data_IF_181874074229
#
_entry.id   IF_181874074229
#
_cell.length_a   1.000
_cell.length_b   1.000
_cell.length_c   1.000
_cell.angle_alpha   90.00
_cell.angle_beta   90.00
_cell.angle_gamma   90.00
#
_symmetry.space_group_name_H-M   'P 1'
#
loop_
_entity.id
_entity.type
_entity.pdbx_description
1 polymer ?
#
# COMPACT_ATOMS: atom_id res chain seq x y z
N UNK A 1 -1.81 0.56 33.98
CA UNK A 1 -1.16 -0.27 33.30
C UNK A 1 -0.45 0.29 31.80
N UNK A 2 1.01 0.96 31.94
CA UNK A 2 1.54 2.10 31.34
C UNK A 2 1.74 1.10 30.25
N UNK A 3 1.43 1.43 28.94
CA UNK A 3 1.13 0.01 27.58
C UNK A 3 2.43 0.96 26.76
N UNK A 4 3.69 1.33 27.14
CA UNK A 4 4.73 1.94 26.49
C UNK A 4 5.21 1.16 25.51
N UNK A 5 5.00 1.56 24.19
CA UNK A 5 5.37 0.07 23.35
C UNK A 5 6.84 0.29 22.68
N UNK A 6 7.18 1.59 22.77
CA UNK A 6 8.24 1.96 22.59
C UNK A 6 8.86 2.68 23.35
N UNK A 7 10.22 2.75 23.62
CA UNK A 7 11.30 3.28 24.36
C UNK A 7 12.82 3.44 23.47
N UNK A 8 12.89 4.81 23.78
CA UNK A 8 14.26 5.31 23.25
C UNK A 8 15.25 5.75 24.14
N UNK A 9 16.65 5.02 23.93
CA UNK A 9 17.63 5.61 24.20
C UNK A 9 18.42 7.25 23.76
N UNK A 10 18.68 7.27 22.54
CA UNK A 10 18.77 8.32 21.83
C UNK A 10 17.43 8.91 20.79
N UNK A 11 17.66 10.24 21.38
CA UNK A 11 16.33 11.39 20.98
C UNK A 11 16.44 11.57 19.80
N UNK A 12 17.90 11.68 19.56
CA UNK A 12 17.71 11.80 18.13
C UNK A 12 17.30 11.39 17.17
N UNK A 13 17.43 9.90 17.29
CA UNK A 13 17.07 9.05 16.61
C UNK A 13 15.35 8.94 16.22
N UNK A 14 14.85 9.48 17.43
CA UNK A 14 13.44 9.44 17.73
C UNK A 14 13.19 10.99 16.63
N UNK A 15 14.01 11.87 17.16
CA UNK A 15 13.99 13.28 16.56
C UNK A 15 13.66 12.85 14.89
N UNK A 16 14.73 12.39 14.41
CA UNK A 16 14.49 12.46 12.97
C UNK A 16 13.56 11.21 12.52
N UNK A 17 12.89 10.05 13.05
CA UNK A 17 12.02 9.26 12.63
C UNK A 17 10.12 9.85 12.39
N UNK A 18 10.47 11.18 13.45
CA UNK A 18 9.15 12.02 13.59
C UNK A 18 9.42 13.28 12.78
N UNK A 19 10.43 13.16 12.03
CA UNK A 19 11.09 14.67 10.83
C UNK A 19 10.56 14.50 9.63
N UNK A 20 9.32 14.42 8.92
CA UNK A 20 8.97 14.43 7.63
C UNK A 20 10.16 15.41 6.91
N UNK A 21 10.25 15.18 5.54
CA UNK A 21 11.61 15.93 5.23
C UNK A 21 11.23 17.37 4.34
N UNK A 22 9.25 17.57 4.68
CA UNK A 22 9.07 19.12 4.86
C UNK A 22 9.66 19.91 5.39
N UNK A 23 9.42 19.36 6.80
CA UNK A 23 9.85 20.16 7.77
C UNK A 23 11.60 20.64 7.52
N UNK A 24 12.38 19.53 7.40
CA UNK A 24 14.25 19.49 6.90
C UNK A 24 13.71 20.57 5.61
N UNK A 25 13.16 20.32 4.58
CA UNK A 25 13.18 21.85 4.25
C UNK A 25 12.95 23.21 4.63
N UNK A 26 11.54 22.62 5.06
CA UNK A 26 11.80 24.70 5.69
C UNK A 26 12.62 25.18 6.51
N UNK A 27 13.19 24.01 7.46
CA UNK A 27 14.20 24.14 8.14
C UNK A 27 15.55 25.12 7.64
N UNK A 28 15.55 23.87 6.84
CA UNK A 28 16.55 24.86 5.72
C UNK A 28 16.96 26.05 4.88
N UNK A 29 15.30 26.21 4.37
CA UNK A 29 15.19 27.44 3.89
C UNK A 29 14.82 28.69 5.20
N UNK A 30 14.79 28.75 6.11
CA UNK A 30 14.58 29.12 6.87
C UNK A 30 16.00 29.87 7.71
N UNK A 31 16.82 28.73 7.65
CA UNK A 31 17.92 29.14 8.80
C UNK A 31 19.49 29.02 8.04
N UNK A 32 19.40 28.39 6.56
CA UNK A 32 20.41 28.11 5.75
C UNK A 32 21.31 27.23 6.05
N UNK A 33 21.15 26.45 6.74
CA UNK A 33 21.56 25.17 7.31
C UNK A 33 20.53 23.92 7.40
N UNK A 34 21.20 22.66 7.20
CA UNK A 34 20.36 21.53 7.26
C UNK A 34 19.84 21.76 9.03
N UNK A 35 19.01 20.89 8.42
CA UNK A 35 17.94 20.12 10.03
C UNK A 35 18.60 18.86 10.62
N UNK A 36 19.94 19.12 11.68
CA UNK A 36 20.85 18.39 12.33
C UNK A 36 20.12 17.32 12.86
N UNK A 37 18.99 16.36 12.45
CA UNK A 37 18.50 15.55 13.25
C UNK A 37 18.35 14.67 11.65
N UNK A 38 18.05 15.72 10.21
CA UNK A 38 18.13 15.16 8.91
C UNK A 38 16.34 14.82 9.05
N UNK A 39 15.83 13.76 8.69
CA UNK A 39 14.46 13.37 8.14
C UNK A 39 13.89 12.06 7.95
N UNK A 40 13.04 11.32 7.99
CA UNK A 40 12.94 9.82 8.18
C UNK A 40 13.15 8.91 7.19
N UNK A 41 13.22 9.60 5.60
CA UNK A 41 12.86 8.73 4.50
C UNK A 41 13.40 7.34 4.22
N UNK A 42 15.09 7.35 5.11
CA UNK A 42 15.65 6.22 4.84
C UNK A 42 15.21 5.12 5.73
N UNK A 43 14.69 5.48 7.21
CA UNK A 43 13.56 4.81 8.27
C UNK A 43 12.44 4.12 7.72
N UNK A 44 11.72 4.85 6.61
CA UNK A 44 10.58 4.85 6.43
C UNK A 44 10.54 3.16 5.44
N UNK A 45 11.32 3.24 4.80
CA UNK A 45 12.05 1.30 3.72
C UNK A 45 12.29 0.70 4.80
N UNK A 46 13.04 0.95 5.84
CA UNK A 46 13.56 0.22 6.74
C UNK A 46 12.48 -0.40 7.55
N UNK A 47 11.37 -0.04 7.77
CA UNK A 47 10.46 0.33 8.88
C UNK A 47 9.33 -0.60 8.35
N UNK A 48 9.27 -0.29 6.70
CA UNK A 48 8.55 -1.53 6.08
C UNK A 48 8.77 -2.60 6.03
N UNK A 49 10.08 -3.13 5.74
CA UNK A 49 10.66 -4.15 5.42
C UNK A 49 10.39 -5.17 6.67
N UNK A 50 10.55 -4.42 8.42
CA UNK A 50 10.80 -5.22 9.31
C UNK A 50 8.96 -5.65 9.33
N UNK A 51 8.29 -4.52 9.26
CA UNK A 51 6.90 -4.95 9.79
C UNK A 51 6.83 -5.89 9.05
N UNK A 52 6.77 -6.46 7.35
CA UNK A 52 6.88 -7.34 6.53
C UNK A 52 7.25 -8.53 6.93
N UNK A 53 8.37 -8.47 7.40
CA UNK A 53 9.35 -9.31 8.16
C UNK A 53 8.73 -10.22 9.50
N UNK A 54 7.87 -9.50 10.35
CA UNK A 54 7.65 -10.04 11.24
C UNK A 54 5.95 -10.40 11.36
N UNK A 55 4.85 -9.29 10.62
CA UNK A 55 3.95 -9.85 9.86
C UNK A 55 3.83 -11.18 9.45
N UNK A 56 4.51 -12.06 8.38
CA UNK A 56 5.13 -12.88 8.00
C UNK A 56 5.42 -14.09 9.24
N UNK A 57 6.53 -13.35 10.12
CA UNK A 57 7.35 -14.85 11.20
C UNK A 57 6.07 -14.92 11.78
N UNK A 58 5.23 -13.76 12.46
CA UNK A 58 4.07 -13.89 13.58
C UNK A 58 3.02 -15.17 12.91
N UNK A 59 2.60 -15.05 11.72
CA UNK A 59 1.95 -16.24 10.94
C UNK A 59 1.89 -17.19 10.87
N UNK A 60 3.89 -17.86 10.39
CA UNK A 60 4.25 -18.85 10.77
C UNK A 60 3.85 -19.40 11.83
N UNK A 61 4.64 -18.84 13.13
CA UNK A 61 4.60 -19.23 14.28
C UNK A 61 3.78 -20.20 15.08
N UNK A 62 2.08 -18.99 14.34
CA UNK A 62 1.04 -19.79 14.27
C UNK A 62 0.37 -20.72 13.75
N UNK A 63 1.17 -21.39 12.76
CA UNK A 63 0.72 -22.77 11.88
C UNK A 63 0.41 -21.97 11.12
N UNK A 64 0.41 -21.00 10.43
CA UNK A 64 0.15 -20.55 8.76
C UNK A 64 0.69 -20.84 7.87
N UNK A 65 0.70 -20.93 6.59
CA UNK A 65 0.12 -21.37 6.29
C UNK A 65 -0.77 -22.66 6.36
N UNK A 66 -2.31 -23.39 6.90
CA UNK A 66 -2.34 -24.52 6.19
C UNK A 66 -3.76 -24.65 5.70
N UNK A 67 -3.88 -25.73 5.57
CA UNK A 67 -4.82 -26.25 4.13
C UNK A 67 -5.90 -26.17 5.06
N UNK A 68 -6.20 -26.32 6.32
CA UNK A 68 -7.46 -26.91 7.06
C UNK A 68 -8.25 -25.49 7.73
N UNK A 69 -7.33 -24.24 7.23
CA UNK A 69 -7.53 -22.68 7.66
C UNK A 69 -7.69 -22.28 6.25
N UNK A 70 -8.39 -20.77 6.37
CA UNK A 70 -8.79 -19.73 5.26
C UNK A 70 -7.13 -19.71 4.81
N UNK A 71 -6.22 -19.26 5.53
CA UNK A 71 -4.72 -19.04 4.77
C UNK A 71 -4.23 -20.15 4.38
N UNK A 72 -3.82 -21.03 3.18
CA UNK A 72 -3.99 -22.34 3.00
C UNK A 72 -2.58 -22.44 2.55
N UNK A 73 -2.24 -21.47 1.51
CA UNK A 73 -0.93 -21.28 0.46
C UNK A 73 -0.05 -19.97 0.96
N UNK A 74 1.24 -19.70 0.78
CA UNK A 74 2.45 -18.80 0.96
C UNK A 74 1.58 -17.65 0.00
N UNK A 75 1.06 -17.42 -0.98
CA UNK A 75 0.46 -16.75 -1.83
C UNK A 75 -0.84 -16.09 -1.16
N UNK A 76 -1.71 -16.81 -0.44
CA UNK A 76 -2.60 -16.35 0.75
C UNK A 76 -1.95 -15.10 1.71
N UNK A 77 -0.71 -15.32 2.48
CA UNK A 77 0.05 -14.87 3.63
C UNK A 77 0.21 -13.09 2.80
N UNK A 78 0.78 -13.26 1.22
CA UNK A 78 1.25 -12.44 0.67
C UNK A 78 0.15 -11.16 0.54
N UNK A 79 -1.32 -11.86 0.03
CA UNK A 79 -2.07 -11.04 -0.28
C UNK A 79 -3.00 -10.71 0.78
N UNK A 80 -2.91 -11.29 2.36
CA UNK A 80 -3.09 -11.07 3.30
C UNK A 80 -2.45 -9.43 3.96
N UNK A 81 -0.79 -10.29 3.47
CA UNK A 81 0.09 -8.35 4.25
C UNK A 81 -0.27 -7.48 3.29
N UNK A 82 -0.07 -7.63 2.34
CA UNK A 82 -0.84 -6.60 1.00
C UNK A 82 -2.31 -5.66 1.85
N UNK A 83 -3.06 -6.58 1.87
CA UNK A 83 -4.32 -5.83 2.23
C UNK A 83 -4.13 -5.45 3.11
N UNK A 84 -3.80 -5.80 4.64
CA UNK A 84 -3.66 -5.52 6.15
C UNK A 84 -2.37 -4.45 6.69
N UNK A 85 -1.24 -4.50 5.77
CA UNK A 85 0.06 -3.32 5.76
C UNK A 85 -0.27 -2.52 4.83
N UNK A 86 -1.45 -1.83 4.57
CA UNK A 86 -1.49 -0.68 3.97
C UNK A 86 -1.73 0.84 4.35
N UNK A 87 -1.55 1.08 3.67
CA UNK A 87 -1.39 3.11 4.02
C UNK A 87 -2.18 3.38 5.08
N UNK A 88 -3.89 2.83 4.63
CA UNK A 88 -5.03 3.62 5.88
C UNK A 88 -5.22 2.97 7.00
N UNK A 89 -4.35 1.54 7.02
CA UNK A 89 -4.33 0.87 8.23
C UNK A 89 -3.68 1.57 9.47
N UNK A 90 -2.39 1.35 8.34
CA UNK A 90 -1.47 2.27 9.03
C UNK A 90 -1.40 3.12 9.86
N UNK A 91 -2.16 4.24 9.44
CA UNK A 91 -2.44 5.46 9.80
C UNK A 91 -3.42 5.72 10.73
N UNK A 92 -4.42 4.65 10.51
CA UNK A 92 -5.27 4.34 11.73
C UNK A 92 -4.69 4.50 13.14
N UNK A 93 -3.81 3.23 13.11
CA UNK A 93 -3.12 2.64 14.03
C UNK A 93 -2.01 3.89 14.51
N UNK A 94 -1.40 4.73 13.52
CA UNK A 94 -0.66 5.61 14.15
C UNK A 94 -1.59 7.08 14.98
N UNK A 95 -2.75 7.00 14.71
CA UNK A 95 -3.84 8.08 15.16
C UNK A 95 -4.38 7.23 16.63
N UNK A 96 -4.24 5.76 16.88
CA UNK A 96 -4.49 5.27 18.04
C UNK A 96 -2.95 5.59 19.17
N UNK A 97 -2.09 5.63 18.56
CA UNK A 97 -0.76 6.33 19.02
C UNK A 97 -0.50 7.62 18.81
N UNK A 98 -1.67 8.52 18.80
CA UNK A 98 -1.86 10.08 18.93
C UNK A 98 -0.53 10.55 18.22
N UNK A 99 0.24 9.73 17.16
CA UNK A 99 1.11 10.18 16.17
C UNK A 99 0.90 11.75 15.68
N UNK A 100 0.11 11.93 15.31
CA UNK A 100 -0.50 13.10 14.46
C UNK A 100 0.25 14.43 15.41
N UNK A 101 0.23 14.21 16.91
CA UNK A 101 0.14 15.30 17.69
C UNK A 101 2.31 15.65 17.63
N UNK A 102 2.87 14.50 17.48
CA UNK A 102 4.05 14.10 17.55
C UNK A 102 5.00 14.82 16.39
N UNK A 103 4.48 14.03 14.94
CA UNK A 103 5.29 14.38 13.52
C UNK A 103 4.88 16.13 13.34
N UNK A 104 6.78 16.16 12.61
CA UNK A 104 7.15 17.45 12.22
C UNK A 104 7.07 17.58 10.68
N UNK A 105 6.08 18.47 10.34
CA UNK A 105 5.51 18.84 9.05
C UNK A 105 5.87 20.53 8.83
N UNK A 106 6.41 21.09 9.34
CA UNK A 106 6.67 22.22 9.55
C UNK A 106 5.52 23.30 9.40
N UNK A 107 5.32 24.27 8.54
CA UNK A 107 4.23 24.85 8.72
C UNK A 107 3.11 24.61 8.10
N UNK A 108 3.32 23.58 7.47
CA UNK A 108 2.01 22.58 6.78
C UNK A 108 1.31 22.00 7.89
N UNK A 109 0.64 22.47 8.81
CA UNK A 109 0.29 21.58 9.95
C UNK A 109 -0.94 20.56 9.49
N UNK A 110 -1.79 20.73 8.35
CA UNK A 110 -2.77 20.15 7.64
C UNK A 110 -2.24 19.02 7.57
N UNK A 111 -1.18 18.50 7.43
CA UNK A 111 -0.65 17.16 6.48
C UNK A 111 -0.29 15.90 8.11
N UNK A 112 -0.30 16.84 9.29
CA UNK A 112 -0.20 16.05 10.59
C UNK A 112 -1.28 15.09 10.62
N UNK A 113 -2.15 14.75 9.97
CA UNK A 113 -3.19 13.90 9.77
C UNK A 113 -3.92 13.22 8.62
N UNK A 114 -2.94 13.72 7.73
CA UNK A 114 -2.54 13.15 6.68
C UNK A 114 -2.30 11.54 6.51
N UNK A 115 -2.70 10.73 5.79
CA UNK A 115 -2.67 9.29 6.08
C UNK A 115 -1.60 8.51 5.69
N UNK A 116 -0.49 9.35 4.45
CA UNK A 116 0.55 8.71 4.21
C UNK A 116 1.36 9.29 5.15
N UNK A 117 2.13 10.33 5.62
CA UNK A 117 2.50 10.89 6.50
C UNK A 117 2.31 10.04 7.79
N UNK A 118 1.05 9.92 8.20
CA UNK A 118 1.22 8.61 9.66
C UNK A 118 1.41 7.67 9.38
N UNK A 119 1.08 6.74 8.52
CA UNK A 119 1.64 5.56 7.89
C UNK A 119 3.47 5.73 7.76
N UNK A 120 3.57 6.00 7.34
CA UNK A 120 4.98 6.54 6.51
C UNK A 120 6.31 7.09 8.16
N UNK A 121 5.38 7.69 9.28
CA UNK A 121 6.04 8.17 10.62
C UNK A 121 5.63 6.73 11.34
N UNK A 122 4.47 5.63 11.42
CA UNK A 122 4.73 4.76 12.15
C UNK A 122 5.74 3.90 11.64
N UNK A 123 5.83 3.55 10.46
CA UNK A 123 7.16 2.45 9.87
C UNK A 123 8.67 3.20 10.64
N UNK A 124 8.79 4.66 10.15
CA UNK A 124 10.18 5.25 10.43
C UNK A 124 10.63 4.82 12.25
N UNK A 125 9.12 5.32 12.81
CA UNK A 125 9.73 4.93 14.31
C UNK A 125 9.90 3.80 14.72
N UNK A 126 9.32 2.36 14.25
CA UNK A 126 10.00 1.07 14.62
C UNK A 126 11.11 1.12 13.90
N UNK A 127 11.64 1.38 12.57
CA UNK A 127 13.03 1.16 12.35
C UNK A 127 14.17 1.98 13.38
N UNK A 128 13.71 3.15 13.46
CA UNK A 128 14.55 3.80 14.62
C UNK A 128 14.20 3.06 15.86
N UNK A 129 13.35 2.77 16.07
CA UNK A 129 13.45 1.82 17.61
C UNK A 129 14.37 0.12 17.42
N UNK A 130 14.66 -0.34 16.27
CA UNK A 130 15.60 -1.23 15.63
C UNK A 130 17.04 -0.91 16.08
N UNK A 131 17.12 0.47 15.03
CA UNK A 131 18.63 1.41 15.19
C UNK A 131 18.75 1.48 16.94
N UNK A 132 17.80 2.22 17.48
CA UNK A 132 18.10 2.79 18.94
C UNK A 132 18.23 1.34 19.72
N UNK A 133 17.91 -0.03 19.47
CA UNK A 133 18.06 -1.33 20.30
C UNK A 133 19.07 -2.18 20.13
N UNK A 134 20.26 -1.19 19.59
CA UNK A 134 21.19 -1.95 19.10
C UNK A 134 20.93 -3.69 18.09
N UNK A 135 20.00 -3.45 17.37
CA UNK A 135 19.44 -3.90 16.41
C UNK A 135 18.85 -5.40 16.72
N UNK A 136 18.40 -5.16 18.33
CA UNK A 136 17.82 -6.53 18.69
C UNK A 136 16.24 -6.87 18.31
N UNK A 137 16.65 -7.43 17.70
CA UNK A 137 15.52 -8.30 16.88
C UNK A 137 14.31 -8.98 17.74
N UNK A 138 14.74 -9.23 19.17
CA UNK A 138 13.47 -9.84 20.38
C UNK A 138 13.15 -9.08 21.19
N UNK A 139 13.82 -7.81 21.08
CA UNK A 139 12.90 -6.36 21.83
C UNK A 139 12.29 -5.64 20.41
N UNK A 140 12.21 -6.15 19.54
CA UNK A 140 11.13 -5.31 18.49
C UNK A 140 10.50 -6.20 17.95
N UNK A 141 10.63 -7.23 18.42
CA UNK A 141 9.13 -8.18 18.32
C UNK A 141 8.28 -7.70 19.37
N UNK A 142 8.66 -7.16 20.07
CA UNK A 142 7.67 -7.34 21.47
C UNK A 142 6.83 -5.81 21.02
N UNK A 143 7.76 -5.07 20.48
CA UNK A 143 7.31 -3.81 19.81
C UNK A 143 6.83 -3.41 18.71
N UNK A 144 6.41 -4.54 18.38
CA UNK A 144 5.95 -4.67 16.47
C UNK A 144 4.21 -5.67 16.88
N UNK A 145 4.73 -6.72 17.63
CA UNK A 145 3.62 -7.52 18.00
C UNK A 145 2.54 -6.90 18.74
N UNK A 146 1.96 -5.93 19.28
CA UNK A 146 0.65 -5.24 19.59
C UNK A 146 0.41 -4.16 18.29
N UNK A 147 1.32 -3.73 17.26
CA UNK A 147 1.17 -3.33 16.06
C UNK A 147 0.26 -4.29 14.81
N UNK A 148 1.08 -5.24 15.09
CA UNK A 148 0.21 -7.09 13.88
C UNK A 148 -1.17 -7.23 14.57
N UNK A 149 -0.93 -7.20 16.07
CA UNK A 149 -2.15 -7.59 16.48
C UNK A 149 -3.49 -6.70 15.99
N UNK A 150 -2.89 -5.33 16.22
CA UNK A 150 -4.29 -3.90 15.97
C UNK A 150 -4.58 -4.26 14.49
N UNK A 151 -3.53 -4.77 13.36
CA UNK A 151 -3.30 -4.80 11.97
C UNK A 151 -4.09 -6.60 11.70
N UNK A 152 -4.38 -7.15 12.60
CA UNK A 152 -4.87 -8.67 11.93
C UNK A 152 -6.51 -8.45 12.91
N UNK A 153 -6.57 -7.89 14.15
CA UNK A 153 -8.19 -7.64 14.62
C UNK A 153 -9.12 -6.99 13.28
N UNK A 154 -8.15 -5.73 12.71
CA UNK A 154 -8.84 -5.06 11.51
C UNK A 154 -9.04 -6.52 10.26
N UNK A 155 -8.06 -7.67 10.32
CA UNK A 155 -8.42 -8.43 8.86
C UNK A 155 -9.56 -9.63 9.42
N UNK A 156 -10.18 -9.61 10.65
CA UNK A 156 -10.84 -10.75 11.26
C UNK A 156 -12.23 -9.89 10.28
N UNK A 157 -12.75 -8.67 10.59
CA UNK A 157 -14.11 -8.22 9.33
C UNK A 157 -14.09 -8.20 7.97
N UNK A 158 -13.23 -8.77 7.44
CA UNK A 158 -12.60 -8.42 5.79
C UNK A 158 -12.51 -10.00 5.47
N UNK A 159 -13.28 -10.78 4.66
CA UNK A 159 -13.59 -11.80 4.24
C UNK A 159 -12.08 -12.61 3.42
N UNK A 160 -12.31 -13.70 3.63
CA UNK A 160 -10.62 -13.83 2.38
C UNK A 160 -11.11 -14.14 0.81
N UNK A 161 -12.68 -14.19 0.75
CA UNK A 161 -13.19 -14.49 -1.08
C UNK A 161 -12.57 -12.52 -1.52
N UNK A 162 -12.84 -12.09 -0.68
CA UNK A 162 -11.98 -10.32 -1.30
C UNK A 162 -10.12 -11.19 -0.93
N UNK A 163 -9.70 -11.13 -0.55
CA UNK A 163 -8.13 -11.43 -0.50
C UNK A 163 -7.65 -12.05 -1.85
N UNK A 164 -7.98 -12.53 -2.46
CA UNK A 164 -8.30 -13.72 -3.88
C UNK A 164 -8.34 -12.90 -5.16
N UNK A 165 -9.01 -11.41 -4.64
CA UNK A 165 -9.47 -10.84 -5.78
C UNK A 165 -8.36 -9.59 -6.17
N UNK A 166 -7.00 -9.83 -6.90
CA UNK A 166 -6.76 -9.24 -7.74
C UNK A 166 -7.23 -9.88 -8.97
N UNK A 167 -8.57 -9.02 -9.55
CA UNK A 167 -9.38 -9.08 -10.40
C UNK A 167 -8.77 -9.87 -11.96
N UNK A 168 -7.55 -9.15 -12.10
CA UNK A 168 -6.26 -9.77 -13.14
C UNK A 168 -5.93 -11.43 -13.20
N UNK A 169 -5.25 -11.92 -11.64
CA UNK A 169 -4.92 -12.93 -11.28
C UNK A 169 -6.18 -13.71 -11.50
N UNK A 170 -7.00 -13.48 -10.74
CA UNK A 170 -8.18 -14.41 -10.56
C UNK A 170 -8.80 -14.45 -11.94
N UNK A 171 -8.90 -13.86 -12.60
CA UNK A 171 -9.44 -13.89 -14.12
C UNK A 171 -8.60 -14.76 -15.46
N UNK A 172 -7.12 -14.63 -14.96
CA UNK A 172 -6.11 -15.52 -15.73
C UNK A 172 -6.01 -16.74 -15.01
N UNK A 173 -6.06 -17.26 -13.53
CA UNK A 173 -6.44 -18.24 -12.88
C UNK A 173 -7.62 -19.00 -13.57
N UNK A 174 -8.69 -18.32 -13.60
CA UNK A 174 -10.31 -18.51 -14.13
C UNK A 174 -10.07 -19.23 -15.46
N UNK A 175 -9.70 -18.74 -16.45
CA UNK A 175 -9.48 -18.80 -18.09
C UNK A 175 -8.44 -19.72 -18.14
N UNK A 176 -7.49 -19.55 -17.45
CA UNK A 176 -6.63 -21.18 -17.47
C UNK A 176 -6.66 -22.49 -17.35
N UNK A 177 -7.70 -22.32 -16.34
CA UNK A 177 -8.16 -23.68 -15.00
C UNK A 177 -9.96 -24.17 -16.08
N UNK A 178 -10.24 -23.28 -17.04
CA UNK A 178 -11.29 -23.72 -17.68
C UNK A 178 -11.35 -23.77 -19.07
N UNK A 179 -10.56 -23.15 -19.92
CA UNK A 179 -10.24 -22.72 -21.18
C UNK A 179 -8.53 -22.79 -21.64
N UNK A 180 -8.34 -23.41 -23.03
CA UNK A 180 -6.80 -23.02 -23.50
C UNK A 180 -6.69 -21.37 -24.26
N UNK A 181 -7.63 -20.37 -23.74
CA UNK A 181 -7.92 -19.12 -24.56
C UNK A 181 -7.18 -18.16 -23.92
N UNK A 182 -6.33 -17.35 -24.63
CA UNK A 182 -5.62 -16.29 -24.75
C UNK A 182 -6.29 -14.95 -24.09
N UNK A 183 -6.19 -14.07 -23.44
CA UNK A 183 -7.29 -13.09 -23.54
C UNK A 183 -6.37 -11.72 -23.70
N UNK A 184 -6.77 -11.19 -24.84
CA UNK A 184 -6.31 -10.04 -25.55
C UNK A 184 -6.56 -8.59 -24.57
N UNK A 185 -5.60 -7.65 -24.24
CA UNK A 185 -5.94 -6.32 -23.66
C UNK A 185 -5.47 -5.01 -24.23
N UNK A 186 -5.73 -4.54 -24.54
CA UNK A 186 -5.65 -2.89 -25.22
C UNK A 186 -5.95 -2.01 -24.35
N UNK A 187 -5.51 -1.15 -24.31
CA UNK A 187 -5.19 0.07 -23.58
C UNK A 187 -4.65 1.32 -24.22
N UNK A 188 -6.24 2.34 -24.56
CA UNK A 188 -5.64 3.55 -25.25
C UNK A 188 -5.67 4.44 -23.97
N UNK A 189 -5.26 5.51 -24.76
CA UNK A 189 -5.65 6.50 -23.54
C UNK A 189 -5.66 8.19 -24.24
N UNK A 190 -6.48 9.13 -23.85
CA UNK A 190 -6.73 10.74 -24.21
C UNK A 190 -6.64 11.49 -23.22
N UNK A 191 -5.82 12.93 -23.65
CA UNK A 191 -6.22 13.92 -22.78
C UNK A 191 -7.40 14.42 -23.00
N UNK A 192 -8.26 14.51 -21.57
CA UNK A 192 -9.35 15.47 -21.96
C UNK A 192 -9.27 16.92 -21.33
N UNK A 193 -9.46 17.92 -22.52
CA UNK A 193 -9.21 19.44 -22.09
C UNK A 193 -10.46 19.89 -21.42
N UNK A 194 -11.64 19.49 -21.33
CA UNK A 194 -12.90 19.55 -20.58
C UNK A 194 -13.06 20.27 -19.37
N UNK A 195 -11.93 19.81 -18.66
CA UNK A 195 -11.69 20.95 -16.96
C UNK A 195 -11.19 21.62 -17.02
N UNK A 196 -11.86 22.90 -16.74
CA UNK A 196 -11.10 23.79 -16.36
C UNK A 196 -9.50 24.49 -15.98
N UNK A 197 -8.99 24.22 -17.17
CA UNK A 197 -7.32 24.81 -17.30
C UNK A 197 -6.54 23.28 -16.62
N UNK A 198 -7.32 22.15 -16.48
CA UNK A 198 -6.41 21.04 -16.10
C UNK A 198 -6.30 20.31 -17.14
N UNK A 199 -5.73 19.83 -17.50
CA UNK A 199 -5.92 18.81 -18.27
C UNK A 199 -6.03 17.21 -18.18
N UNK A 200 -6.69 16.71 -18.09
CA UNK A 200 -6.94 15.50 -17.52
C UNK A 200 -6.76 13.75 -18.16
N UNK A 201 -5.85 12.63 -17.70
CA UNK A 201 -5.79 11.25 -18.92
C UNK A 201 -6.62 10.38 -18.74
N UNK A 202 -7.65 10.28 -19.50
CA UNK A 202 -8.64 9.10 -19.68
C UNK A 202 -8.08 8.27 -20.65
N UNK A 203 -8.15 7.33 -19.77
CA UNK A 203 -7.66 5.64 -20.29
C UNK A 203 -9.04 4.54 -20.56
N UNK A 204 -8.76 4.51 -22.06
CA UNK A 204 -9.68 3.16 -22.30
C UNK A 204 -8.93 1.80 -22.08
N UNK A 205 -9.69 1.14 -21.49
CA UNK A 205 -9.24 -0.44 -21.43
C UNK A 205 -10.25 -1.32 -22.01
N UNK A 206 -9.70 -2.16 -22.75
CA UNK A 206 -10.90 -3.14 -23.86
C UNK A 206 -9.71 -4.49 -22.76
N UNK A 207 -10.92 -5.57 -23.05
CA UNK A 207 -10.21 -6.74 -23.08
C UNK A 207 -11.59 -7.78 -23.91
N UNK A 208 -10.93 -8.82 -24.40
CA UNK A 208 -11.07 -9.78 -25.66
C UNK A 208 -11.13 -10.95 -25.16
N UNK A 209 -11.70 -11.87 -25.00
CA UNK A 209 -11.55 -13.28 -24.71
C UNK A 209 -12.38 -14.32 -26.05
N UNK A 210 -11.85 -14.43 -26.86
CA UNK A 210 -11.99 -14.26 -28.62
C UNK A 210 -13.75 -13.58 -28.39
N UNK A 211 -13.94 -14.78 -29.24
CA UNK A 211 -15.58 -14.73 -29.36
C UNK A 211 -16.77 -14.29 -28.22
N UNK A 212 -16.24 -15.27 -26.90
CA UNK A 212 -16.88 -15.22 -25.67
C UNK A 212 -17.27 -13.90 -24.65
N UNK A 213 -16.50 -13.07 -24.39
CA UNK A 213 -16.40 -11.68 -23.62
C UNK A 213 -15.82 -10.38 -24.62
N UNK A 214 -16.13 -9.44 -24.87
CA UNK A 214 -15.40 -8.29 -25.38
C UNK A 214 -15.91 -7.23 -24.42
N UNK A 215 -15.16 -6.55 -23.35
CA UNK A 215 -15.34 -5.91 -22.22
C UNK A 215 -14.24 -4.33 -22.20
N UNK A 216 -15.48 -3.23 -22.78
CA UNK A 216 -14.19 -1.70 -22.53
C UNK A 216 -14.91 -1.36 -21.46
N UNK A 217 -14.30 -0.38 -20.64
CA UNK A 217 -14.09 0.47 -19.34
C UNK A 217 -13.33 1.93 -20.01
N UNK A 218 -13.89 2.95 -19.34
CA UNK A 218 -13.03 4.46 -19.54
C UNK A 218 -13.06 5.18 -18.14
N UNK A 219 -11.63 5.66 -18.14
CA UNK A 219 -11.66 5.93 -16.26
C UNK A 219 -10.27 7.06 -16.38
N UNK A 220 -9.76 7.52 -15.33
CA UNK A 220 -9.07 8.56 -15.05
C UNK A 220 -7.75 7.81 -14.58
N UNK A 221 -8.42 6.66 -14.26
CA UNK A 221 -6.88 5.87 -13.07
C UNK A 221 -6.65 5.01 -14.01
N UNK A 222 -5.85 4.37 -14.88
CA UNK A 222 -5.33 3.48 -15.36
C UNK A 222 -5.35 1.60 -14.90
N UNK A 223 -4.91 1.92 -13.53
CA UNK A 223 -4.83 0.64 -12.74
C UNK A 223 -6.10 0.15 -12.28
N UNK A 224 -6.96 1.47 -11.89
CA UNK A 224 -8.25 0.99 -11.49
C UNK A 224 -9.34 0.62 -12.51
N UNK A 225 -9.39 1.38 -13.80
CA UNK A 225 -9.97 0.82 -14.76
C UNK A 225 -9.63 -0.48 -15.15
N UNK A 226 -8.26 -1.18 -15.74
CA UNK A 226 -8.20 -1.99 -15.62
C UNK A 226 -8.85 -3.50 -14.94
N UNK A 227 -8.93 -2.72 -13.45
CA UNK A 227 -8.66 -3.71 -12.68
C UNK A 227 -10.49 -4.07 -12.79
N UNK A 228 -11.12 -3.25 -13.40
CA UNK A 228 -12.53 -2.94 -12.99
C UNK A 228 -12.98 -3.97 -14.17
N UNK A 229 -12.26 -3.87 -15.55
CA UNK A 229 -12.38 -4.22 -16.76
C UNK A 229 -12.49 -6.29 -16.48
N UNK A 230 -11.24 -6.39 -15.84
CA UNK A 230 -11.13 -8.03 -14.89
C UNK A 230 -12.11 -8.48 -14.59
N UNK A 231 -12.35 -7.53 -13.39
CA UNK A 231 -13.21 -8.13 -12.66
C UNK A 231 -14.93 -8.47 -13.23
N UNK A 232 -15.44 -7.15 -13.98
CA UNK A 232 -16.35 -7.88 -15.31
C UNK A 232 -16.06 -9.18 -15.91
N UNK A 233 -15.22 -8.81 -16.34
CA UNK A 233 -14.87 -10.04 -17.57
C UNK A 233 -15.17 -11.83 -16.63
N UNK A 234 -14.70 -11.91 -15.40
CA UNK A 234 -14.32 -12.63 -14.75
C UNK A 234 -16.42 -12.48 -13.85
N UNK A 235 -17.09 -11.89 -13.96
CA UNK A 235 -18.16 -12.11 -13.58
C UNK A 235 -19.23 -12.81 -14.91
N UNK A 236 -18.97 -11.81 -15.75
CA UNK A 236 -19.63 -12.97 -17.27
C UNK A 236 -19.30 -13.83 -17.18
N UNK A 237 -17.93 -14.29 -16.83
CA UNK A 237 -17.15 -15.62 -17.58
C UNK A 237 -17.73 -16.95 -16.25
N UNK A 238 -17.98 -16.63 -15.35
CA UNK A 238 -18.36 -17.57 -13.85
C UNK A 238 -19.94 -17.41 -14.86
N UNK A 239 -21.00 -16.54 -14.83
CA UNK A 239 -22.29 -16.32 -14.97
C UNK A 239 -22.65 -17.29 -16.47
N UNK A 240 -21.95 -17.10 -17.64
CA UNK A 240 -21.74 -18.05 -18.84
C UNK A 240 -21.91 -19.45 -18.31
N UNK A 241 -20.36 -19.95 -17.30
CA UNK A 241 -20.34 -21.25 -17.23
C UNK A 241 -21.57 -21.77 -15.98
N UNK A 242 -22.19 -21.10 -15.22
CA UNK A 242 -23.27 -21.30 -14.30
C UNK A 242 -24.46 -21.64 -15.26
N UNK A 243 -24.36 -21.18 -16.27
CA UNK A 243 -25.59 -21.51 -17.28
C UNK A 243 -25.79 -22.46 -18.68
N UNK A 244 -24.22 -22.78 -18.48
CA UNK A 244 -23.80 -23.92 -19.65
C UNK A 244 -24.13 -25.36 -18.63
N UNK A 245 -24.09 -25.07 -17.43
CA UNK A 245 -24.42 -26.41 -16.44
C UNK A 245 -25.93 -26.74 -16.39
N UNK A 246 -26.81 -25.79 -16.48
CA UNK A 246 -27.91 -25.98 -16.66
C UNK A 246 -28.99 -26.38 -17.68
N UNK A 247 -28.72 -26.19 -18.77
CA UNK A 247 -28.80 -26.99 -19.91
C UNK A 247 -27.99 -27.32 -21.81
N UNK A 248 -28.42 -28.61 -20.99
CA UNK A 248 -27.61 -29.13 -21.71
C UNK A 248 -27.31 -29.01 -23.57
N UNK A 249 -28.50 -28.53 -24.07
CA UNK A 249 -28.90 -28.24 -25.61
C UNK A 249 -27.66 -27.44 -25.61
N UNK A 250 -26.95 -26.32 -25.33
CA UNK A 250 -25.87 -25.71 -25.89
C UNK A 250 -24.75 -26.02 -26.04
N UNK A 251 -24.69 -27.10 -25.43
CA UNK A 251 -23.00 -27.63 -25.14
C UNK A 251 -22.43 -28.16 -26.73
N UNK A 252 -23.80 -28.58 -27.38
CA UNK A 252 -23.29 -28.97 -28.53
C UNK A 252 -23.18 -27.75 -29.99
N UNK A 253 -23.91 -26.37 -29.81
CA UNK A 253 -23.64 -25.60 -30.11
C UNK A 253 -22.37 -25.40 -30.39
N UNK A 254 -21.77 -24.72 -29.29
CA UNK A 254 -19.83 -24.36 -29.24
C UNK A 254 -19.21 -25.51 -29.45
N UNK A 255 -19.28 -26.69 -28.89
CA UNK A 255 -18.25 -27.17 -29.50
C UNK A 255 -17.67 -27.27 -30.99
N UNK A 256 -19.02 -27.44 -31.66
CA UNK A 256 -18.80 -27.18 -32.93
C UNK A 256 -18.24 -25.49 -33.65
N UNK A 257 -18.76 -24.62 -32.82
CA UNK A 257 -17.89 -23.48 -33.23
C UNK A 257 -16.52 -23.49 -33.00
N UNK A 258 -15.63 -24.29 -31.57
CA UNK A 258 -14.18 -24.41 -31.17
C UNK A 258 -13.52 -25.43 -32.41
N UNK A 259 -14.05 -26.19 -33.19
CA UNK A 259 -13.07 -27.06 -34.26
C UNK A 259 -12.95 -26.33 -35.69
N UNK A 260 -13.36 -25.36 -35.61
CA UNK A 260 -13.11 -24.81 -37.50
C UNK A 260 -12.45 -23.96 -37.10
N UNK A 261 -10.87 -23.83 -37.09
CA UNK A 261 -9.62 -23.29 -37.67
C UNK A 261 -8.64 -23.42 -36.29
N UNK A 262 -8.14 -24.88 -37.06
CA UNK A 262 -6.78 -25.27 -36.49
C UNK A 262 -6.16 -25.17 -37.59
N UNK A 263 -5.30 -24.62 -38.25
CA UNK A 263 -4.60 -24.48 -39.03
C UNK A 263 -3.84 -23.15 -39.57
N UNK A 264 -3.32 -22.84 -38.68
CA UNK A 264 -1.71 -22.47 -39.32
C UNK A 264 -0.93 -22.11 -38.35
N UNK A 265 0.70 -22.52 -38.13
CA UNK A 265 1.46 -21.82 -37.33
C UNK A 265 1.76 -21.74 -36.19
N UNK A 266 2.92 -22.32 -35.88
CA UNK A 266 3.40 -22.45 -34.75
C UNK A 266 5.09 -21.16 -34.84
N UNK A 267 4.44 -20.20 -34.12
CA UNK A 267 6.15 -19.93 -34.08
C UNK A 267 6.21 -19.74 -31.75
N UNK A 268 7.56 -20.36 -31.38
CA UNK A 268 7.99 -20.41 -29.94
C UNK A 268 8.25 -18.83 -29.48
N UNK A 269 8.03 -17.88 -29.11
CA UNK A 269 8.70 -17.27 -27.97
C UNK A 269 8.06 -17.40 -26.49
N UNK A 270 9.93 -17.91 -25.56
CA UNK A 270 9.61 -17.61 -24.21
C UNK A 270 9.30 -16.30 -23.59
N UNK A 271 8.15 -16.37 -22.52
CA UNK A 271 8.30 -15.55 -21.70
C UNK A 271 8.61 -16.01 -20.28
N UNK A 272 9.65 -15.05 -20.05
CA UNK A 272 10.52 -15.30 -18.53
C UNK A 272 9.86 -14.34 -17.83
N UNK A 273 9.46 -14.58 -16.92
CA UNK A 273 8.88 -14.52 -15.19
C UNK A 273 9.97 -13.56 -14.64
N UNK A 274 9.68 -12.30 -14.74
CA UNK A 274 10.97 -11.30 -13.84
C UNK A 274 9.94 -10.84 -12.82
N UNK A 275 9.80 -11.29 -12.05
CA UNK A 275 9.31 -10.40 -10.67
C UNK A 275 9.31 -8.96 -10.67
N UNK A 276 8.73 -8.18 -11.06
CA UNK A 276 8.78 -6.49 -10.66
C UNK A 276 8.37 -6.17 -9.41
N UNK A 277 9.37 -6.36 -8.33
CA UNK A 277 9.47 -5.71 -7.04
C UNK A 277 9.37 -4.24 -7.68
N UNK A 278 8.00 -4.23 -6.79
CA UNK A 278 7.66 -2.73 -6.34
C UNK A 278 8.39 -1.76 -5.93
N UNK A 279 9.37 -0.64 -7.06
CA UNK A 279 10.08 -0.28 -6.87
C UNK A 279 9.36 1.28 -6.81
N UNK A 280 8.54 1.78 -5.42
CA UNK A 280 7.88 3.22 -5.57
C UNK A 280 8.50 3.87 -5.74
N UNK A 281 8.76 4.25 -7.03
CA UNK A 281 9.67 5.68 -6.98
C UNK A 281 8.75 6.88 -6.67
N UNK A 282 9.85 7.69 -5.72
CA UNK A 282 9.67 9.02 -5.22
C UNK A 282 9.64 9.54 -6.52
N UNK A 283 8.08 10.37 -6.74
CA UNK A 283 7.55 11.32 -7.79
C UNK A 283 8.49 12.57 -6.79
N UNK A 284 9.53 13.02 -7.52
CA UNK A 284 9.94 13.92 -7.31
C UNK A 284 9.76 15.49 -7.17
N UNK A 285 8.80 15.59 -7.90
CA UNK A 285 7.93 16.97 -8.26
C UNK A 285 7.18 17.22 -7.52
N UNK A 286 7.35 17.70 -6.34
CA UNK A 286 6.01 18.21 -5.19
C UNK A 286 6.62 19.54 -5.14
N UNK A 287 7.07 20.34 -6.11
CA UNK A 287 7.08 21.77 -5.99
C UNK A 287 6.02 22.27 -4.38
N UNK A 288 6.92 22.35 -2.87
CA UNK A 288 6.40 23.62 -1.93
C UNK A 288 6.33 24.64 -2.02
N UNK A 289 4.87 25.40 -2.17
CA UNK A 289 5.09 26.74 -1.33
C UNK A 289 5.53 27.14 -0.01
N UNK A 290 6.01 27.66 -0.06
CA UNK A 290 6.38 28.43 1.43
C UNK A 290 5.80 29.61 1.35
N UNK A 291 5.19 29.64 2.18
CA UNK A 291 4.11 31.19 2.33
C UNK A 291 5.51 31.78 3.56
N UNK A 292 5.76 32.96 2.93
CA UNK A 292 5.97 34.45 3.66
C UNK A 292 5.18 34.12 4.68
N UNK A 293 4.74 33.98 5.58
CA UNK A 293 4.10 34.48 6.70
C UNK A 293 5.18 35.26 8.02
N UNK A 294 5.79 36.30 7.38
CA UNK A 294 6.39 37.68 8.53
C UNK A 294 5.75 37.05 9.57
N UNK A 295 7.18 36.90 10.70
CA UNK A 295 6.86 36.70 12.25
C UNK A 295 6.15 37.80 13.20
N UNK A 296 5.01 38.84 12.20
CA UNK A 296 4.46 39.76 13.14
C UNK A 296 3.24 39.43 13.76
N UNK A 297 2.46 38.43 13.58
CA UNK A 297 0.99 38.17 14.33
C UNK A 297 0.80 37.13 15.11
N UNK A 298 1.62 36.82 15.76
CA UNK A 298 1.47 35.71 16.63
C UNK A 298 2.55 35.83 17.43
N UNK A 299 1.69 37.11 19.07
CA UNK A 299 2.45 37.00 20.42
C UNK A 299 2.73 35.83 20.78
N UNK A 300 3.39 35.08 21.04
CA UNK A 300 3.61 34.13 21.59
C UNK A 300 5.42 34.27 22.81
N UNK A 301 4.95 34.62 23.65
CA UNK A 301 6.26 35.03 24.79
C UNK A 301 7.15 33.96 24.75
N UNK A 302 7.73 33.74 25.00
CA UNK A 302 8.62 32.41 25.48
C UNK A 302 8.47 31.86 25.90
N UNK A 303 8.81 30.99 25.41
CA UNK A 303 8.91 29.39 26.27
C UNK A 303 9.48 28.62 25.74
N UNK A 304 10.98 28.88 25.76
CA UNK A 304 12.51 28.21 25.27
C UNK A 304 12.62 26.66 25.63
N UNK A 305 11.66 25.51 25.69
CA UNK A 305 11.91 24.92 26.29
C UNK A 305 12.83 24.02 24.73
N UNK A 306 14.38 23.49 25.41
CA UNK A 306 14.84 22.94 24.22
C UNK A 306 14.23 21.45 23.45
N UNK A 307 14.91 21.77 22.21
CA UNK A 307 14.29 20.56 21.49
C UNK A 307 14.42 19.19 22.60
N UNK A 308 15.46 18.96 23.02
CA UNK A 308 15.51 17.88 23.99
C UNK A 308 14.42 17.73 24.84
N UNK A 309 14.05 18.92 26.01
CA UNK A 309 12.75 19.06 26.29
C UNK A 309 11.61 18.97 25.83
N UNK A 310 11.61 18.91 24.75
CA UNK A 310 10.33 18.64 24.15
C UNK A 310 10.16 17.30 23.45
N UNK A 311 11.71 16.85 23.37
CA UNK A 311 11.63 15.33 23.01
C UNK A 311 11.36 14.22 24.13
N UNK A 312 11.89 14.71 25.58
CA UNK A 312 11.41 14.20 26.43
C UNK A 312 10.09 14.17 27.18
N UNK A 313 9.27 15.74 26.62
CA UNK A 313 7.74 15.50 27.39
C UNK A 313 7.66 14.63 26.05
N UNK A 314 7.46 14.63 24.70
CA UNK A 314 7.29 13.48 23.62
C UNK A 314 7.43 12.15 24.16
N UNK A 315 8.57 11.85 24.76
CA UNK A 315 8.77 10.70 25.67
C UNK A 315 7.86 9.98 26.68
N UNK A 316 7.61 11.38 27.68
CA UNK A 316 6.36 10.78 28.72
C UNK A 316 5.11 10.99 27.62
N UNK A 317 4.77 11.63 26.56
CA UNK A 317 3.19 11.48 26.06
C UNK A 317 3.57 9.24 25.50
N UNK A 318 4.91 9.64 24.90
CA UNK A 318 4.79 7.87 24.77
C UNK A 318 4.97 6.86 26.17
N UNK A 319 5.26 7.72 27.17
CA UNK A 319 4.99 6.92 28.64
C UNK A 319 3.52 6.99 28.76
N UNK A 320 2.25 6.74 27.95
CA UNK A 320 1.18 6.18 28.16
C UNK A 320 0.68 4.62 28.20
#
# INVERSE_FOLDING_TARGET
MNNKIFSFQNTNTLAQALTNKIHELEYQSKKGIKYPYGNNEDFIGIGQIILEFFFSDYLIQRGYPNKETQIKKSSDLVLLRQRLLNERNLAEIALNYKLDNLIQVGNQINLKKNPKILAETLKSIIAAQYFDSSYDLEHLREVVQPILKQVLDKGQTVPLVELKQNPKSAFLEFVNGCTNLKPKVSIEWKKDPSQNGNPINIYQVQLELNNLISITKVGVNKRNTEQLVYREALKRLQQIQSNLLYSPHLQNQLTQQLKTKSQDKELTEEITILDELDTSFIDSNQFYQFSDLRDKDMGLQDNQKTIGQKVELLLEQFAL
#
